data_IF_278801942289
#
_entry.id   IF_278801942289
#
_cell.length_a   1.000
_cell.length_b   1.000
_cell.length_c   1.000
_cell.angle_alpha   90.00
_cell.angle_beta   90.00
_cell.angle_gamma   90.00
#
_symmetry.space_group_name_H-M   'P 1'
#
loop_
_entity.id
_entity.type
_entity.pdbx_description
1 polymer ?
#
# COMPACT_ATOMS: atom_id res chain seq x y z
N UNK A 1 -25.93 -45.40 48.21
CA UNK A 1 -26.74 -44.40 47.16
C UNK A 1 -25.81 -42.84 46.66
N UNK A 2 -25.28 -42.85 45.90
CA UNK A 2 -24.11 -41.70 45.74
C UNK A 2 -25.22 -41.30 44.30
N UNK A 3 -25.40 -39.38 44.60
CA UNK A 3 -26.28 -38.67 44.11
C UNK A 3 -24.92 -37.94 42.94
N UNK A 4 -24.79 -38.21 42.00
CA UNK A 4 -24.10 -37.75 40.57
C UNK A 4 -24.93 -36.10 40.37
N UNK A 5 -24.22 -35.14 40.75
CA UNK A 5 -24.31 -33.86 40.49
C UNK A 5 -23.87 -33.75 38.98
N UNK A 6 -24.76 -33.21 38.24
CA UNK A 6 -24.91 -33.11 36.75
C UNK A 6 -24.57 -31.26 37.00
N UNK A 7 -23.47 -30.66 36.28
CA UNK A 7 -23.40 -29.05 36.32
C UNK A 7 -23.44 -29.23 34.49
N UNK A 8 -24.28 -28.62 34.47
CA UNK A 8 -24.63 -28.46 32.80
C UNK A 8 -23.82 -26.71 32.84
N UNK A 9 -22.86 -26.97 32.38
CA UNK A 9 -22.80 -25.35 31.84
C UNK A 9 -22.73 -24.71 30.47
N UNK A 10 -24.10 -23.85 30.94
CA UNK A 10 -24.60 -23.58 29.70
C UNK A 10 -23.68 -22.17 28.96
N UNK A 11 -22.46 -22.34 28.11
CA UNK A 11 -21.77 -21.37 27.16
C UNK A 11 -23.06 -20.25 26.41
N UNK A 12 -23.34 -19.23 26.94
CA UNK A 12 -24.18 -18.77 26.38
C UNK A 12 -23.50 -18.13 24.88
N UNK A 13 -23.40 -18.38 23.64
CA UNK A 13 -22.92 -18.24 22.67
C UNK A 13 -23.56 -16.56 22.31
N UNK A 14 -22.47 -15.92 22.71
CA UNK A 14 -22.72 -14.10 22.18
C UNK A 14 -22.45 -14.21 20.59
N UNK A 15 -23.65 -14.15 19.98
CA UNK A 15 -23.78 -13.89 18.36
C UNK A 15 -23.58 -12.53 17.94
N UNK A 16 -22.49 -12.10 17.36
CA UNK A 16 -22.48 -10.80 17.42
C UNK A 16 -23.07 -10.46 16.22
N UNK A 17 -24.21 -11.05 15.41
CA UNK A 17 -24.63 -10.63 14.14
C UNK A 17 -26.01 -10.12 14.79
N UNK A 18 -26.68 -9.71 15.85
CA UNK A 18 -27.85 -9.01 15.81
C UNK A 18 -27.33 -7.24 16.17
N UNK A 19 -27.36 -6.62 14.59
CA UNK A 19 -27.49 -5.23 14.35
C UNK A 19 -28.77 -4.41 14.69
N UNK A 20 -28.05 -3.83 15.74
CA UNK A 20 -29.28 -2.82 16.68
C UNK A 20 -29.77 -1.71 14.85
N UNK A 21 -31.22 -1.55 15.76
CA UNK A 21 -32.11 -0.27 14.63
C UNK A 21 -32.18 -0.62 13.25
N UNK A 22 -32.10 -2.23 12.98
CA UNK A 22 -32.43 -2.23 11.13
C UNK A 22 -33.90 -2.79 11.09
N UNK A 23 -33.98 -3.82 12.15
CA UNK A 23 -35.88 -4.35 12.28
C UNK A 23 -36.74 -2.91 13.07
N UNK A 24 -37.79 -2.79 11.74
CA UNK A 24 -39.06 -2.33 12.28
C UNK A 24 -39.84 -3.11 13.26
N UNK A 25 -40.33 -2.49 14.37
CA UNK A 25 -41.28 -3.12 15.29
C UNK A 25 -42.27 -2.01 15.62
N UNK A 26 -43.56 -3.15 16.13
CA UNK A 26 -45.03 -2.48 16.26
C UNK A 26 -44.82 -2.75 17.42
N UNK A 27 -44.47 -4.15 18.19
CA UNK A 27 -44.67 -4.89 19.84
C UNK A 27 -43.29 -5.00 20.04
N UNK A 28 -42.61 -5.68 20.85
CA UNK A 28 -41.75 -6.25 21.56
C UNK A 28 -41.23 -7.75 20.99
N UNK A 29 -42.28 -8.58 20.62
CA UNK A 29 -42.49 -9.83 19.78
C UNK A 29 -41.93 -9.70 18.62
N UNK A 30 -41.78 -8.68 17.95
CA UNK A 30 -41.20 -8.20 16.62
C UNK A 30 -40.22 -8.11 16.32
N UNK A 31 -39.31 -8.15 17.91
CA UNK A 31 -37.61 -8.03 18.10
C UNK A 31 -36.93 -9.38 18.50
N UNK A 32 -35.82 -9.44 18.17
CA UNK A 32 -35.04 -10.84 18.28
C UNK A 32 -34.87 -11.14 19.94
N UNK A 33 -34.71 -11.69 20.52
CA UNK A 33 -34.62 -12.10 22.13
C UNK A 33 -33.09 -11.79 22.80
N UNK A 34 -33.30 -10.48 23.53
CA UNK A 34 -32.47 -9.71 23.99
C UNK A 34 -32.41 -8.07 23.34
N UNK A 35 -33.63 -7.82 22.75
CA UNK A 35 -33.57 -6.64 21.75
C UNK A 35 -35.23 -6.12 22.26
N UNK A 36 -35.78 -4.77 22.50
CA UNK A 36 -36.45 -4.09 23.16
C UNK A 36 -36.97 -3.51 21.81
N UNK A 37 -38.32 -3.04 21.51
CA UNK A 37 -38.69 -2.01 20.48
C UNK A 37 -38.86 -0.97 20.99
N UNK A 38 -38.13 -0.18 20.29
CA UNK A 38 -37.70 1.57 20.99
C UNK A 38 -38.90 2.62 20.52
N UNK A 39 -39.04 3.07 21.20
CA UNK A 39 -40.03 4.46 20.60
C UNK A 39 -40.29 4.71 19.23
N UNK A 40 -39.13 4.78 18.80
CA UNK A 40 -38.91 4.93 17.34
C UNK A 40 -39.30 3.91 16.54
N UNK A 41 -39.92 2.66 16.64
CA UNK A 41 -40.10 1.82 16.04
C UNK A 41 -39.14 0.95 15.58
N UNK A 42 -38.03 0.73 16.07
CA UNK A 42 -37.19 0.32 15.93
C UNK A 42 -36.25 -1.07 16.75
N UNK A 43 -36.19 -2.35 16.65
CA UNK A 43 -35.68 -2.97 17.58
C UNK A 43 -34.36 -2.79 17.63
N UNK A 44 -33.63 -2.71 18.94
CA UNK A 44 -32.44 -2.44 19.73
C UNK A 44 -32.14 -3.00 20.98
N UNK A 45 -30.61 -3.11 21.36
CA UNK A 45 -30.35 -3.66 22.84
C UNK A 45 -30.80 -2.30 23.64
N UNK A 46 -30.86 -2.77 24.88
CA UNK A 46 -31.85 -2.04 26.09
C UNK A 46 -30.84 -0.58 26.12
N UNK A 47 -29.89 -0.21 25.98
CA UNK A 47 -29.18 1.07 26.06
C UNK A 47 -29.24 1.95 24.75
N UNK A 48 -29.87 1.28 23.63
CA UNK A 48 -29.87 2.02 22.25
C UNK A 48 -31.97 2.16 21.51
N UNK A 49 -32.42 0.88 22.51
CA UNK A 49 -33.45 1.19 21.86
C UNK A 49 -34.44 2.65 22.25
N UNK A 50 -34.96 3.18 21.19
CA UNK A 50 -35.26 4.51 21.39
C UNK A 50 -34.61 5.61 21.18
N UNK A 51 -33.32 5.27 20.81
CA UNK A 51 -32.49 6.54 19.66
C UNK A 51 -31.65 5.92 18.80
N UNK A 52 -32.33 5.24 17.75
CA UNK A 52 -32.24 4.84 16.71
C UNK A 52 -32.09 5.99 15.44
N UNK A 53 -32.92 6.70 15.60
CA UNK A 53 -33.06 8.28 14.85
C UNK A 53 -31.96 9.07 15.58
N UNK A 54 -31.14 9.10 16.28
CA UNK A 54 -30.00 9.52 16.96
C UNK A 54 -28.82 8.92 16.36
N UNK A 55 -29.09 8.12 15.77
CA UNK A 55 -27.82 7.06 15.35
C UNK A 55 -27.58 7.28 13.69
N UNK A 56 -28.55 7.80 12.78
CA UNK A 56 -28.67 8.04 11.91
C UNK A 56 -27.97 9.44 11.96
N UNK A 57 -27.44 10.06 12.71
CA UNK A 57 -26.50 11.47 12.56
C UNK A 57 -24.97 10.86 12.88
N UNK A 58 -24.63 9.33 12.86
CA UNK A 58 -23.11 9.16 12.22
C UNK A 58 -22.78 9.54 10.69
N UNK A 59 -22.79 10.88 10.72
CA UNK A 59 -21.75 11.52 10.03
C UNK A 59 -22.08 11.47 8.40
N UNK A 60 -23.10 11.16 7.44
CA UNK A 60 -23.48 11.40 6.37
C UNK A 60 -21.90 12.14 5.84
N UNK A 61 -20.84 11.73 6.17
CA UNK A 61 -19.72 12.40 5.27
C UNK A 61 -19.82 13.10 4.59
N UNK A 62 -19.83 14.56 5.25
CA UNK A 62 -19.08 15.51 3.81
C UNK A 62 -18.52 15.26 2.45
N UNK A 63 -19.02 15.02 1.52
CA UNK A 63 -19.01 14.26 0.31
C UNK A 63 -17.37 14.10 0.02
N UNK A 64 -16.76 13.34 0.14
CA UNK A 64 -15.36 12.85 0.69
C UNK A 64 -14.80 14.19 -0.66
N UNK A 65 -14.59 15.07 0.06
CA UNK A 65 -13.27 16.05 -0.89
C UNK A 65 -12.72 14.98 -2.07
N UNK A 66 -12.68 15.74 -3.60
CA UNK A 66 -12.51 14.96 -4.57
C UNK A 66 -11.16 13.98 -4.23
N UNK A 67 -11.36 12.84 -4.58
CA UNK A 67 -9.50 12.39 -3.92
C UNK A 67 -8.25 13.17 -5.23
N UNK A 68 -7.47 13.62 -4.26
CA UNK A 68 -6.72 14.85 -5.14
C UNK A 68 -5.96 13.89 -6.66
N UNK A 69 -6.33 12.74 -6.27
CA UNK A 69 -5.19 11.74 -7.23
C UNK A 69 -6.08 11.79 -8.46
N UNK A 70 -7.03 12.34 -8.43
CA UNK A 70 -8.09 12.01 -9.93
C UNK A 70 -7.62 11.67 -11.27
N UNK A 71 -7.93 12.86 -11.96
CA UNK A 71 -7.42 12.64 -13.45
C UNK A 71 -6.01 12.41 -13.88
N UNK A 72 -4.92 12.98 -13.10
CA UNK A 72 -3.48 13.26 -13.52
C UNK A 72 -3.00 11.58 -13.19
N UNK A 73 -3.74 11.12 -12.30
CA UNK A 73 -3.23 9.51 -12.27
C UNK A 73 -3.49 8.80 -13.08
N UNK A 74 -4.82 8.69 -14.13
CA UNK A 74 -4.98 8.36 -14.86
C UNK A 74 -4.57 8.58 -16.29
N UNK A 75 -3.89 9.72 -16.35
CA UNK A 75 -3.32 10.23 -17.40
C UNK A 75 -1.64 9.72 -17.13
N UNK A 76 -1.40 9.27 -16.58
CA UNK A 76 -0.40 8.17 -15.94
C UNK A 76 -0.64 6.76 -16.31
N UNK A 77 -1.38 6.27 -17.09
CA UNK A 77 -2.16 5.05 -16.78
C UNK A 77 -2.11 4.55 -15.71
N UNK A 78 -2.02 4.79 -13.91
CA UNK A 78 -2.85 4.35 -12.74
C UNK A 78 -3.91 4.19 -12.96
N UNK A 79 -4.25 4.16 -11.12
CA UNK A 79 -5.55 4.18 -10.67
C UNK A 79 -5.46 4.68 -9.51
N UNK A 80 -6.06 5.30 -8.58
CA UNK A 80 -6.21 5.85 -7.61
C UNK A 80 -6.53 5.16 -6.48
N UNK A 81 -5.85 4.59 -5.03
CA UNK A 81 -5.96 4.50 -4.30
C UNK A 81 -5.58 4.70 -2.81
N UNK A 82 -6.72 5.42 -2.53
CA UNK A 82 -6.91 6.11 -0.96
C UNK A 82 -5.57 7.47 -1.32
N UNK A 83 -5.62 8.44 -2.00
CA UNK A 83 -4.77 9.30 -2.46
C UNK A 83 -3.34 9.22 -2.96
N UNK A 84 -3.33 7.86 -3.31
CA UNK A 84 -2.16 7.40 -4.32
C UNK A 84 -2.09 6.79 -5.20
N UNK A 85 -1.29 7.49 -6.49
CA UNK A 85 -2.00 7.18 -7.61
C UNK A 85 -1.01 5.54 -7.62
N UNK A 86 -1.53 4.91 -8.06
CA UNK A 86 -0.97 2.97 -8.78
C UNK A 86 -0.83 2.65 -9.87
N UNK A 87 0.28 2.48 -10.44
CA UNK A 87 0.84 2.10 -11.65
C UNK A 87 1.42 0.72 -11.73
N UNK A 88 0.70 -0.30 -12.03
CA UNK A 88 0.63 -2.13 -12.40
C UNK A 88 0.82 -1.83 -14.09
N UNK A 89 1.96 -2.02 -14.14
CA UNK A 89 2.75 -2.13 -15.73
C UNK A 89 3.37 -3.42 -15.69
N UNK A 90 2.91 -4.09 -17.08
CA UNK A 90 3.03 -5.32 -17.34
C UNK A 90 3.97 -5.58 -18.96
N UNK A 91 4.20 -4.28 -19.36
CA UNK A 91 4.91 -4.11 -20.68
C UNK A 91 6.35 -3.68 -20.15
N UNK A 92 7.06 -3.51 -21.09
CA UNK A 92 8.62 -2.74 -21.13
C UNK A 92 8.38 -1.47 -21.56
N UNK A 93 7.39 -0.46 -21.55
CA UNK A 93 7.64 0.91 -21.55
C UNK A 93 7.89 1.51 -20.21
N UNK A 94 8.53 2.96 -20.49
CA UNK A 94 8.54 4.01 -19.17
C UNK A 94 7.67 4.12 -18.51
N UNK A 95 8.17 4.16 -17.38
CA UNK A 95 6.73 4.89 -16.16
C UNK A 95 7.35 6.44 -15.56
N UNK A 96 6.26 6.86 -15.68
CA UNK A 96 6.62 8.62 -15.29
C UNK A 96 5.36 8.79 -14.00
N UNK A 97 5.81 8.89 -12.82
CA UNK A 97 5.05 9.10 -11.52
C UNK A 97 4.45 10.84 -11.84
N UNK A 98 2.96 11.15 -11.19
CA UNK A 98 2.72 12.61 -11.57
C UNK A 98 3.44 13.09 -10.35
N UNK A 99 3.58 14.91 -10.44
CA UNK A 99 4.39 15.05 -9.46
C UNK A 99 3.35 15.83 -8.18
N UNK A 100 3.55 15.98 -7.00
CA UNK A 100 2.49 16.75 -6.10
C UNK A 100 2.04 15.31 -5.48
N UNK A 101 2.39 14.48 -5.50
CA UNK A 101 1.25 12.60 -4.69
C UNK A 101 2.03 12.06 -4.43
N UNK A 102 1.44 10.90 -3.94
CA UNK A 102 2.41 9.75 -3.57
C UNK A 102 1.82 8.99 -4.58
N UNK A 103 3.11 8.26 -5.21
CA UNK A 103 3.05 7.34 -6.34
C UNK A 103 3.99 5.50 -5.93
N UNK A 104 2.93 4.87 -6.71
CA UNK A 104 3.69 3.49 -6.26
C UNK A 104 3.35 2.77 -7.96
N UNK A 105 4.93 2.16 -8.12
CA UNK A 105 4.66 1.63 -9.40
C UNK A 105 5.29 0.35 -9.30
N UNK A 106 4.42 -0.67 -9.91
CA UNK A 106 4.43 -2.28 -9.29
C UNK A 106 4.80 -2.57 -11.08
N UNK A 107 6.02 -3.31 -10.94
CA UNK A 107 6.62 -3.93 -12.01
C UNK A 107 6.94 -5.63 -12.08
N UNK A 108 5.69 -6.21 -12.00
CA UNK A 108 5.50 -7.58 -11.45
C UNK A 108 5.56 -8.13 -12.16
N UNK A 109 5.95 -8.22 -14.02
CA UNK A 109 6.10 -9.06 -15.01
C UNK A 109 7.08 -9.01 -15.65
N UNK A 110 8.19 -10.03 -16.03
CA UNK A 110 9.40 -9.98 -16.59
C UNK A 110 9.36 -9.11 -17.58
N UNK A 111 10.45 -8.08 -17.83
CA UNK A 111 10.54 -6.81 -18.65
C UNK A 111 9.57 -5.79 -18.33
N UNK A 112 8.94 -5.71 -17.22
CA UNK A 112 7.99 -5.14 -16.91
C UNK A 112 8.73 -3.57 -16.49
N UNK A 113 8.30 -2.44 -17.29
CA UNK A 113 9.23 -0.84 -16.48
C UNK A 113 10.17 -0.85 -17.06
N UNK A 114 11.13 -2.06 -18.22
CA UNK A 114 12.19 -1.99 -18.68
C UNK A 114 13.00 -0.44 -19.43
N UNK A 115 11.85 -0.23 -19.98
CA UNK A 115 12.45 1.32 -20.33
C UNK A 115 12.94 2.55 -18.82
N UNK A 116 12.37 2.18 -18.22
CA UNK A 116 12.95 2.71 -16.77
C UNK A 116 11.50 3.56 -16.10
N UNK A 117 11.97 3.68 -14.59
CA UNK A 117 10.80 4.61 -13.68
C UNK A 117 11.49 6.13 -13.15
N UNK A 118 10.89 6.74 -13.23
CA UNK A 118 11.09 8.20 -13.49
C UNK A 118 9.79 8.64 -11.89
N UNK A 119 10.37 8.76 -11.05
CA UNK A 119 9.45 9.43 -9.58
C UNK A 119 8.81 10.56 -9.91
N UNK A 120 9.65 11.42 -10.84
CA UNK A 120 9.36 12.71 -10.80
C UNK A 120 9.29 13.41 -9.80
N UNK A 121 8.48 14.35 -9.55
CA UNK A 121 8.38 15.43 -8.57
C UNK A 121 6.99 14.48 -7.58
N UNK A 122 7.07 13.53 -7.65
CA UNK A 122 5.83 12.41 -6.55
C UNK A 122 6.18 12.85 -5.36
N UNK A 123 5.11 13.25 -3.73
CA UNK A 123 5.77 13.62 -2.46
C UNK A 123 5.89 12.37 -1.99
N UNK A 124 5.98 10.77 -2.28
CA UNK A 124 6.51 9.78 -2.03
C UNK A 124 6.76 9.13 -2.88
N UNK A 125 7.82 7.93 -3.53
CA UNK A 125 7.82 7.26 -4.67
C UNK A 125 8.15 5.87 -4.31
N UNK A 126 7.24 4.96 -4.07
CA UNK A 126 7.81 3.34 -3.86
C UNK A 126 7.59 3.00 -5.30
N UNK A 127 9.08 1.91 -5.90
CA UNK A 127 8.82 1.33 -7.12
C UNK A 127 9.18 -0.23 -6.62
N UNK A 128 8.64 -1.17 -6.72
CA UNK A 128 8.67 -2.54 -6.74
C UNK A 128 8.60 -2.85 -8.37
N UNK A 129 10.21 -4.06 -8.42
CA UNK A 129 10.59 -4.58 -9.70
C UNK A 129 10.82 -5.54 -9.28
N UNK A 130 9.38 -6.46 -9.39
CA UNK A 130 9.48 -7.94 -8.73
C UNK A 130 10.05 -9.04 -9.63
N UNK A 131 10.39 -8.86 -10.81
CA UNK A 131 10.15 -9.92 -11.88
C UNK A 131 11.47 -9.45 -12.52
N UNK A 132 11.86 -10.66 -12.94
CA UNK A 132 13.32 -11.30 -13.94
C UNK A 132 13.18 -9.66 -14.64
N UNK A 133 14.39 -8.80 -14.75
CA UNK A 133 14.33 -7.80 -15.77
C UNK A 133 13.53 -6.75 -15.29
N UNK A 134 12.98 -6.58 -14.44
CA UNK A 134 12.09 -5.52 -13.94
C UNK A 134 12.52 -4.21 -14.00
N UNK A 135 12.15 -3.13 -14.20
CA UNK A 135 13.16 -1.78 -14.74
C UNK A 135 14.50 -2.31 -14.89
N UNK A 136 14.76 -3.15 -15.94
CA UNK A 136 16.32 -3.07 -16.46
C UNK A 136 16.51 -1.67 -17.15
N UNK A 137 17.57 -1.91 -18.12
CA UNK A 137 17.96 -1.29 -19.36
C UNK A 137 18.28 0.58 -18.64
N UNK A 138 17.14 1.19 -17.75
CA UNK A 138 17.26 2.35 -17.77
C UNK A 138 17.15 2.26 -15.99
N UNK A 139 16.73 1.43 -15.23
CA UNK A 139 17.18 1.55 -13.78
C UNK A 139 15.65 2.41 -13.06
N UNK A 140 15.98 2.90 -11.79
CA UNK A 140 14.85 3.82 -11.66
C UNK A 140 15.99 4.82 -10.83
N UNK A 141 14.69 6.00 -11.70
CA UNK A 141 15.38 7.61 -11.44
C UNK A 141 14.30 8.42 -10.19
N UNK A 142 15.22 8.18 -9.40
CA UNK A 142 14.11 8.74 -7.87
C UNK A 142 14.06 10.57 -8.32
N UNK A 143 14.44 11.23 -9.01
CA UNK A 143 14.53 12.20 -9.20
C UNK A 143 14.38 13.41 -8.44
N UNK A 144 12.95 14.62 -8.36
CA UNK A 144 12.90 15.40 -7.27
C UNK A 144 12.04 14.60 -6.47
N UNK A 145 11.77 13.58 -6.05
CA UNK A 145 10.81 12.98 -5.22
C UNK A 145 11.36 12.95 -3.87
N UNK A 146 10.18 13.86 -3.09
CA UNK A 146 10.83 14.12 -1.37
C UNK A 146 11.19 12.53 -0.99
N UNK A 147 10.39 11.57 -1.31
CA UNK A 147 11.06 9.97 -0.83
C UNK A 147 10.90 9.31 -1.74
N UNK A 148 12.21 8.04 -1.90
CA UNK A 148 12.04 7.03 -3.23
C UNK A 148 12.28 5.97 -1.94
N UNK A 149 11.69 4.91 -2.48
CA UNK A 149 11.76 3.81 -2.12
C UNK A 149 11.53 2.33 -3.04
N UNK A 150 12.54 1.50 -3.57
CA UNK A 150 13.21 0.89 -4.30
C UNK A 150 13.08 -0.53 -3.94
N UNK A 151 12.39 -1.10 -4.10
CA UNK A 151 12.59 -2.86 -3.86
C UNK A 151 12.65 -3.48 -5.37
N UNK A 152 14.20 -3.70 -5.69
CA UNK A 152 14.62 -4.76 -6.85
C UNK A 152 14.97 -6.35 -6.46
N UNK A 153 13.97 -6.61 -6.26
CA UNK A 153 13.58 -8.32 -5.87
C UNK A 153 13.89 -9.39 -7.00
N UNK A 154 13.33 -8.85 -8.23
CA UNK A 154 13.64 -9.76 -9.45
C UNK A 154 14.69 -9.57 -9.60
N UNK A 155 15.54 -11.05 -10.22
CA UNK A 155 17.08 -11.34 -10.70
C UNK A 155 16.95 -10.60 -11.76
N UNK A 156 18.23 -9.63 -11.68
CA UNK A 156 18.82 -8.77 -12.62
C UNK A 156 17.67 -7.28 -12.86
N UNK A 157 16.94 -7.20 -11.58
CA UNK A 157 16.00 -5.64 -11.26
C UNK A 157 16.86 -4.86 -11.28
N UNK A 158 16.42 -3.89 -11.77
CA UNK A 158 16.82 -2.29 -11.56
C UNK A 158 18.27 -2.21 -12.39
N UNK A 159 18.55 -3.06 -13.24
CA UNK A 159 19.73 -3.03 -13.79
C UNK A 159 20.02 -1.80 -14.76
N UNK A 160 21.26 -1.43 -15.54
CA UNK A 160 20.71 -0.52 -16.21
C UNK A 160 21.52 -1.11 -17.20
N UNK A 161 21.48 -0.60 -18.59
CA UNK A 161 22.11 -0.97 -19.95
C UNK A 161 23.53 -0.14 -19.80
N UNK A 162 24.22 -0.64 -20.64
CA UNK A 162 25.97 -0.48 -20.27
C UNK A 162 25.87 1.19 -20.94
N UNK A 163 24.54 2.09 -20.99
CA UNK A 163 24.96 3.33 -20.89
C UNK A 163 25.71 4.49 -20.09
N UNK A 164 25.93 3.89 -19.01
CA UNK A 164 26.44 4.66 -18.23
C UNK A 164 26.32 5.06 -17.10
N UNK A 165 24.84 4.77 -16.89
CA UNK A 165 23.73 5.21 -15.92
C UNK A 165 23.87 4.25 -14.56
N UNK A 166 23.71 4.96 -13.28
CA UNK A 166 23.05 3.69 -12.21
C UNK A 166 22.11 2.76 -12.27
N UNK A 167 21.97 1.99 -11.50
CA UNK A 167 20.51 0.69 -11.44
C UNK A 167 19.83 2.06 -10.42
N UNK A 168 19.96 2.73 -9.65
CA UNK A 168 19.26 3.73 -8.83
C UNK A 168 19.84 4.88 -8.95
N UNK A 169 19.07 5.68 -9.26
CA UNK A 169 19.73 7.48 -8.83
C UNK A 169 18.95 8.36 -8.07
N UNK A 170 19.53 8.45 -6.78
CA UNK A 170 18.82 9.05 -5.68
C UNK A 170 19.61 10.44 -6.02
N UNK A 171 18.72 11.65 -6.71
CA UNK A 171 19.34 12.72 -6.97
C UNK A 171 18.82 13.75 -5.54
N UNK A 172 17.52 14.03 -5.46
CA UNK A 172 17.26 15.21 -3.93
C UNK A 172 15.96 14.11 -3.18
N UNK A 173 15.91 12.74 -3.24
CA UNK A 173 15.05 12.44 -2.35
C UNK A 173 15.56 11.69 -1.55
N UNK A 174 15.36 11.60 -0.14
CA UNK A 174 15.57 10.50 1.03
C UNK A 174 15.49 9.03 0.14
N UNK A 175 16.43 8.44 -0.15
CA UNK A 175 16.12 6.87 -0.63
C UNK A 175 16.37 6.00 0.40
N UNK A 176 15.08 4.95 0.14
CA UNK A 176 15.60 3.43 0.68
C UNK A 176 15.54 2.38 -0.29
N UNK A 177 16.75 2.11 -1.01
CA UNK A 177 17.14 0.82 -1.95
C UNK A 177 17.47 -0.66 -0.99
N UNK A 178 16.58 -1.40 -1.75
CA UNK A 178 16.71 -2.79 -1.46
C UNK A 178 16.96 -3.72 -2.37
N UNK A 179 18.10 -3.92 -2.81
CA UNK A 179 18.47 -5.39 -4.13
C UNK A 179 18.57 -6.36 -3.36
N UNK A 180 17.40 -7.42 -3.25
CA UNK A 180 17.20 -8.47 -2.62
C UNK A 180 17.41 -9.85 -4.04
N UNK A 181 17.02 -9.20 -5.56
CA UNK A 181 17.79 -10.25 -6.20
C UNK A 181 18.85 -10.49 -6.99
N UNK A 182 18.95 -11.77 -7.72
CA UNK A 182 20.40 -12.37 -7.95
C UNK A 182 21.13 -11.00 -9.21
N UNK A 183 22.28 -10.44 -8.69
CA UNK A 183 22.67 -9.34 -9.55
C UNK A 183 21.46 -8.45 -9.66
N UNK A 184 20.50 -7.74 -8.64
CA UNK A 184 19.91 -6.75 -8.62
C UNK A 184 20.61 -5.87 -8.19
N UNK A 185 20.29 -4.19 -8.97
CA UNK A 185 21.42 -3.35 -8.86
C UNK A 185 22.54 -3.17 -9.30
N UNK A 186 23.50 -4.48 -10.00
CA UNK A 186 24.44 -4.32 -10.42
C UNK A 186 25.14 -3.36 -10.98
N UNK A 187 24.30 -2.35 -11.39
CA UNK A 187 25.60 -1.14 -12.16
C UNK A 187 25.78 -0.24 -10.75
N UNK A 188 25.19 -0.37 -9.68
CA UNK A 188 25.51 0.45 -8.45
C UNK A 188 24.37 1.28 -8.40
N UNK A 189 24.54 2.22 -7.12
CA UNK A 189 23.33 3.30 -6.56
C UNK A 189 24.62 4.58 -6.46
N UNK A 190 23.97 5.66 -7.47
CA UNK A 190 24.44 7.02 -7.38
C UNK A 190 23.64 7.95 -6.28
N UNK A 191 24.12 8.44 -5.91
CA UNK A 191 23.49 9.83 -4.55
C UNK A 191 23.60 11.26 -4.83
N UNK A 192 23.19 11.66 -5.26
CA UNK A 192 23.53 13.69 -5.46
C UNK A 192 23.46 13.93 -4.33
N UNK A 193 24.75 15.15 -3.97
CA UNK A 193 25.34 15.67 -2.95
C UNK A 193 23.89 16.30 -1.79
N UNK A 194 22.25 16.05 -2.54
CA UNK A 194 21.10 16.51 -1.51
C UNK A 194 20.44 15.74 -1.75
N UNK A 195 20.85 14.39 -1.50
CA UNK A 195 19.52 13.15 -0.95
C UNK A 195 20.65 12.49 -0.03
N UNK A 196 19.77 11.74 0.59
CA UNK A 196 20.62 10.68 1.67
C UNK A 196 20.08 9.60 0.84
N UNK A 197 20.88 7.99 1.73
CA UNK A 197 20.32 6.85 0.99
C UNK A 197 20.92 5.85 2.04
N UNK A 198 20.28 4.81 2.26
CA UNK A 198 20.43 3.82 2.85
C UNK A 198 19.74 2.34 1.90
N UNK A 199 20.91 1.93 1.57
CA UNK A 199 20.87 0.49 0.67
C UNK A 199 21.30 -0.25 1.28
N UNK A 200 19.93 -1.56 0.78
CA UNK A 200 20.57 -3.08 1.63
C UNK A 200 20.72 -3.67 -0.03
N UNK A 201 22.16 -4.15 0.22
CA UNK A 201 22.48 -4.97 -0.91
C UNK A 201 22.74 -6.50 -0.63
N UNK A 202 22.01 -7.34 -1.36
CA UNK A 202 21.89 -9.32 -0.96
C UNK A 202 22.65 -9.97 -2.21
N UNK A 203 23.24 -10.75 -2.13
CA UNK A 203 24.16 -12.14 -2.80
C UNK A 203 25.28 -11.33 -3.60
N UNK A 204 25.04 -11.24 -5.00
CA UNK A 204 25.97 -10.60 -5.80
C UNK A 204 24.84 -9.16 -6.49
N UNK A 205 24.52 -8.80 -5.83
CA UNK A 205 24.32 -7.24 -5.45
C UNK A 205 24.60 -6.03 -5.40
N UNK A 206 25.16 -5.11 -6.00
CA UNK A 206 25.64 -3.81 -5.86
C UNK A 206 27.06 -4.15 -5.83
N UNK A 207 27.52 -4.97 -7.18
CA UNK A 207 28.89 -4.90 -7.68
C UNK A 207 29.47 -3.64 -8.12
N UNK A 208 28.71 -2.31 -9.19
CA UNK A 208 29.03 -1.49 -9.45
C UNK A 208 28.77 -0.44 -7.81
N UNK A 209 29.03 -0.72 -7.01
CA UNK A 209 29.06 -0.22 -5.45
C UNK A 209 27.98 0.95 -5.35
N UNK A 210 28.09 1.02 -4.23
CA UNK A 210 26.89 1.59 -3.71
C UNK A 210 26.40 3.27 -3.31
N UNK A 211 27.90 3.85 -4.38
CA UNK A 211 28.40 5.16 -3.78
C UNK A 211 28.55 5.92 -2.34
N UNK A 212 27.65 6.78 -1.76
CA UNK A 212 27.85 6.99 -0.69
C UNK A 212 26.55 6.63 0.36
N UNK A 213 26.20 5.69 -0.23
CA UNK A 213 24.99 5.59 0.52
C UNK A 213 25.80 4.26 1.15
N UNK A 214 24.51 4.32 3.15
CA UNK A 214 24.83 3.64 3.84
C UNK A 214 24.64 1.95 3.59
N UNK A 215 25.11 1.67 3.61
CA UNK A 215 24.79 -0.18 3.41
C UNK A 215 25.06 -0.70 4.40
N UNK A 216 23.82 -1.23 4.87
CA UNK A 216 23.19 -2.25 6.15
C UNK A 216 23.65 -3.80 5.81
N UNK A 217 23.27 -3.98 4.32
CA UNK A 217 23.19 -5.48 3.97
C UNK A 217 22.32 -6.43 4.85
N UNK A 218 21.28 -5.85 5.23
CA UNK A 218 19.92 -6.20 5.63
C UNK A 218 19.27 -6.87 4.76
N UNK A 219 19.08 -8.63 4.47
CA UNK A 219 18.48 -9.15 3.41
C UNK A 219 16.69 -9.36 4.44
N UNK A 220 16.00 -9.63 3.14
CA UNK A 220 14.33 -10.14 3.53
C UNK A 220 14.07 -11.10 3.19
#
# INVERSE_FOLDING_TARGET
MRWGLFVIAVTACYSPDLEDCITACATAEDCAPSQLCGNDGLCASEPVAGRCSSLDTVDAGTEDAPDPCGTTCMDANGTCQGGRCVIDMVGPGDVTCPSGMPCTVLCNAKDACKEGVRCGGATSCIVECAAESACKDRGVDCGSATTCEVLCRGASACQHGSDGNKSVECRSADCTVTCDGNAACQDGIEVYPQGSCNSSCCQDACEGGTSTCVNDNVCT
#
